data_IF_689095544596
#
_entry.id   IF_689095544596
#
_cell.length_a   1.000
_cell.length_b   1.000
_cell.length_c   1.000
_cell.angle_alpha   90.00
_cell.angle_beta   90.00
_cell.angle_gamma   90.00
#
_symmetry.space_group_name_H-M   'P 1'
#
loop_
_entity.id
_entity.type
_entity.pdbx_description
1 polymer ?
#
# COMPACT_ATOMS: atom_id res chain seq x y z
N UNK A 1 -6.53 6.32 -18.39
CA UNK A 1 -5.83 6.51 -17.23
C UNK A 1 -5.15 7.55 -16.67
N UNK A 2 -5.84 7.42 -15.43
CA UNK A 2 -5.17 8.78 -14.68
C UNK A 2 -4.67 8.30 -13.20
N UNK A 3 -3.50 8.45 -13.20
CA UNK A 3 -2.84 8.24 -11.77
C UNK A 3 -2.44 9.71 -11.26
N UNK A 4 -2.04 8.67 -9.85
CA UNK A 4 -1.72 10.00 -8.83
C UNK A 4 -0.53 9.76 -8.21
N UNK A 5 0.76 10.28 -7.97
CA UNK A 5 1.86 9.97 -7.03
C UNK A 5 1.37 11.47 -6.10
N UNK A 6 1.55 10.62 -4.71
CA UNK A 6 1.55 11.40 -3.79
C UNK A 6 2.65 11.74 -3.28
N UNK A 7 3.42 12.53 -2.55
CA UNK A 7 4.55 13.28 -2.48
C UNK A 7 4.07 13.75 -1.04
N UNK A 8 4.73 13.13 0.24
CA UNK A 8 4.44 13.56 1.81
C UNK A 8 6.06 13.99 2.33
N UNK A 9 6.10 14.77 2.96
CA UNK A 9 7.79 15.30 3.39
C UNK A 9 7.39 16.09 4.73
N UNK A 10 8.12 15.70 5.78
CA UNK A 10 8.06 15.88 7.11
C UNK A 10 7.00 15.28 8.06
N UNK A 11 7.75 15.23 9.43
CA UNK A 11 7.26 13.86 10.27
C UNK A 11 5.71 14.58 10.03
N UNK A 12 4.89 15.55 10.36
CA UNK A 12 3.57 15.72 10.06
C UNK A 12 2.76 15.13 9.05
N UNK A 13 3.26 15.70 7.62
CA UNK A 13 2.81 15.06 6.60
C UNK A 13 2.78 13.49 6.68
N UNK A 14 3.81 12.87 6.71
CA UNK A 14 3.54 11.68 7.49
C UNK A 14 3.00 10.67 8.43
N UNK A 15 3.09 11.47 9.60
CA UNK A 15 1.80 11.06 10.40
C UNK A 15 0.67 11.04 9.80
N UNK A 16 0.35 11.82 9.15
CA UNK A 16 -1.28 12.18 8.54
C UNK A 16 -1.14 11.42 7.30
N UNK A 17 -0.07 11.05 6.68
CA UNK A 17 -0.13 10.28 5.54
C UNK A 17 -0.22 8.88 5.91
N UNK A 18 0.17 8.32 6.80
CA UNK A 18 -0.04 6.83 7.44
C UNK A 18 -1.45 6.56 7.51
N UNK A 19 -1.74 7.36 8.65
CA UNK A 19 -2.99 7.26 8.72
C UNK A 19 -4.66 7.17 7.31
N UNK A 20 -3.97 7.75 6.46
CA UNK A 20 -4.58 8.14 5.23
C UNK A 20 -4.60 6.93 4.26
N UNK A 21 -2.95 6.25 3.96
CA UNK A 21 -3.04 5.05 3.29
C UNK A 21 -3.04 3.95 3.94
N UNK A 22 -3.29 3.65 5.60
CA UNK A 22 -3.91 2.61 6.45
C UNK A 22 -5.40 1.92 5.97
N UNK A 23 -6.14 3.80 6.20
CA UNK A 23 -7.56 3.84 6.06
C UNK A 23 -7.75 3.12 4.25
N UNK A 24 -7.15 3.82 3.27
CA UNK A 24 -7.18 3.15 1.98
C UNK A 24 -7.03 1.63 1.98
N UNK A 25 -6.13 0.94 2.29
CA UNK A 25 -5.84 -0.47 2.69
C UNK A 25 -6.85 -1.12 2.91
N UNK A 26 -7.27 -0.58 4.21
CA UNK A 26 -8.22 -1.34 4.93
C UNK A 26 -9.62 -1.23 4.39
N UNK A 27 -10.12 -0.27 3.37
CA UNK A 27 -11.24 -0.24 2.48
C UNK A 27 -10.77 -1.24 1.54
N UNK A 28 -9.72 -1.39 0.63
CA UNK A 28 -9.30 -1.97 -0.33
C UNK A 28 -9.54 -3.81 0.45
N UNK A 29 -9.07 -3.95 1.08
CA UNK A 29 -9.06 -5.26 1.51
C UNK A 29 -10.87 -5.89 1.96
N UNK A 30 -11.77 -4.75 2.51
CA UNK A 30 -12.96 -4.86 3.13
C UNK A 30 -13.51 -4.84 1.52
N UNK A 31 -13.18 -4.24 0.47
CA UNK A 31 -13.60 -4.45 -1.06
C UNK A 31 -13.87 -5.92 -1.26
N UNK A 32 -12.47 -6.74 -1.71
CA UNK A 32 -12.17 -7.67 -1.70
C UNK A 32 -12.80 -8.90 -0.82
N UNK A 33 -13.18 -8.55 -0.02
CA UNK A 33 -14.25 -9.94 0.87
C UNK A 33 -15.29 -10.16 0.39
N UNK A 34 -15.65 -11.74 0.07
CA UNK A 34 -16.65 -12.17 -0.47
C UNK A 34 -17.96 -11.42 0.07
N UNK A 35 -17.99 -11.71 1.50
CA UNK A 35 -19.14 -11.37 2.58
C UNK A 35 -19.43 -10.03 2.51
N UNK A 36 -18.56 -8.69 2.15
CA UNK A 36 -18.76 -7.56 2.43
C UNK A 36 -19.96 -6.68 2.29
N UNK A 37 -20.13 -5.55 3.01
CA UNK A 37 -21.18 -4.96 3.07
C UNK A 37 -21.24 -4.55 1.29
N UNK A 38 -22.04 -4.46 0.52
CA UNK A 38 -22.06 -3.57 -0.36
C UNK A 38 -21.97 -1.81 -0.56
N UNK A 39 -21.86 -1.61 0.70
CA UNK A 39 -21.20 0.06 0.85
C UNK A 39 -19.52 0.07 1.00
N UNK A 40 -18.83 -0.82 1.09
CA UNK A 40 -17.82 -1.24 0.83
C UNK A 40 -16.68 -1.55 -0.45
N UNK A 41 -18.01 -2.57 -1.44
CA UNK A 41 -18.12 -2.59 -2.65
C UNK A 41 -18.24 -1.67 -3.71
N UNK A 42 -17.55 -0.18 -3.79
CA UNK A 42 -17.97 0.59 -4.15
C UNK A 42 -17.70 1.21 -5.31
N UNK A 43 -18.52 0.21 -6.09
CA UNK A 43 -18.03 0.02 -8.00
C UNK A 43 -17.44 1.47 -8.51
N UNK A 44 -18.07 2.48 -7.88
CA UNK A 44 -17.30 4.47 -8.66
C UNK A 44 -15.98 5.21 -8.04
N UNK A 45 -15.41 4.10 -6.97
CA UNK A 45 -14.31 4.26 -6.40
C UNK A 45 -12.99 3.52 -7.67
N UNK A 46 -12.18 4.25 -8.44
CA UNK A 46 -11.32 3.38 -9.36
C UNK A 46 -9.97 3.83 -8.26
N UNK A 47 -9.54 2.76 -7.70
CA UNK A 47 -8.13 2.63 -7.01
C UNK A 47 -6.86 3.08 -7.21
N UNK A 48 -7.02 2.32 -8.78
CA UNK A 48 -6.04 2.56 -9.41
C UNK A 48 -5.31 3.68 -9.89
N UNK A 49 -5.96 4.52 -9.46
CA UNK A 49 -5.32 6.21 -9.51
C UNK A 49 -4.41 6.29 -8.55
N UNK A 50 -4.84 5.55 -6.83
CA UNK A 50 -4.11 5.67 -6.13
C UNK A 50 -2.60 5.00 -5.92
N UNK A 51 -2.99 3.49 -6.49
CA UNK A 51 -2.66 2.11 -6.49
C UNK A 51 -2.15 1.72 -7.72
N UNK A 52 -0.77 1.02 -7.49
CA UNK A 52 0.11 0.48 -8.39
C UNK A 52 -0.38 -1.19 -8.18
N UNK A 53 -0.77 -2.08 -9.34
CA UNK A 53 -0.84 -3.40 -9.44
C UNK A 53 0.78 -3.76 -9.72
N UNK A 54 0.98 -4.79 -9.18
CA UNK A 54 2.65 -5.31 -9.69
C UNK A 54 2.68 -6.89 -9.05
N UNK A 55 3.78 -7.60 -9.32
CA UNK A 55 3.80 -9.09 -9.11
C UNK A 55 5.08 -9.30 -8.34
N UNK A 56 5.32 -10.02 -7.52
CA UNK A 56 6.74 -10.07 -6.83
C UNK A 56 7.57 -11.38 -7.95
N UNK A 57 9.17 -11.56 -7.75
CA UNK A 57 9.48 -12.78 -8.26
C UNK A 57 9.11 -13.77 -7.90
N UNK A 58 8.47 -14.14 -7.01
CA UNK A 58 6.96 -15.43 -7.10
C UNK A 58 5.65 -15.41 -7.70
N UNK A 59 5.61 -14.55 -8.44
CA UNK A 59 4.45 -14.61 -8.68
C UNK A 59 3.32 -13.82 -8.41
N UNK A 60 3.39 -13.51 -7.09
CA UNK A 60 2.43 -13.21 -5.96
C UNK A 60 1.81 -11.66 -6.51
N UNK A 61 1.13 -11.37 -6.76
CA UNK A 61 -0.25 -10.48 -6.93
C UNK A 61 0.21 -9.28 -6.01
N UNK A 62 0.46 -8.09 -6.17
CA UNK A 62 1.06 -7.19 -5.49
C UNK A 62 0.28 -5.18 -5.31
N UNK A 63 0.10 -4.76 -4.69
CA UNK A 63 -0.92 -3.80 -4.89
C UNK A 63 -0.69 -2.15 -3.75
N UNK A 64 -0.01 -1.74 -4.94
CA UNK A 64 1.45 -0.83 -3.60
C UNK A 64 0.70 0.86 -3.78
N UNK A 65 0.51 1.44 -3.00
CA UNK A 65 0.74 2.66 -3.30
C UNK A 65 1.52 4.04 -4.12
N UNK A 66 1.26 4.82 -4.35
CA UNK A 66 1.56 5.20 -5.45
C UNK A 66 2.21 6.94 -4.46
N UNK A 67 2.88 6.59 -3.38
CA UNK A 67 3.45 6.98 -2.50
C UNK A 67 5.07 7.28 -2.60
N UNK A 68 5.17 8.66 -2.29
CA UNK A 68 6.79 9.49 -2.06
C UNK A 68 6.84 9.96 -0.83
N UNK A 69 7.32 8.90 0.51
CA UNK A 69 7.56 9.69 1.75
C UNK A 69 8.65 10.16 2.04
N UNK A 70 9.01 11.35 2.61
CA UNK A 70 10.43 11.85 2.71
C UNK A 70 10.26 12.19 4.23
N UNK A 71 11.54 12.27 5.32
CA UNK A 71 11.83 12.25 6.63
C UNK A 71 12.98 12.71 6.81
N UNK A 72 13.53 12.55 8.13
CA UNK A 72 14.68 12.55 8.27
C UNK A 72 15.15 10.99 9.12
N UNK A 73 16.47 10.86 9.41
CA UNK A 73 16.71 9.60 9.61
C UNK A 73 16.23 9.30 10.91
N UNK A 74 15.32 8.47 11.08
CA UNK A 74 14.66 7.83 12.18
C UNK A 74 13.18 8.32 12.52
N UNK A 75 12.69 9.23 11.57
CA UNK A 75 11.20 9.85 11.43
C UNK A 75 10.63 8.67 10.50
N UNK A 76 10.57 8.27 9.81
CA UNK A 76 9.62 7.26 8.89
C UNK A 76 9.23 6.05 9.58
N UNK A 77 9.64 5.89 11.52
CA UNK A 77 8.64 4.85 12.11
C UNK A 77 9.62 3.30 11.38
N UNK A 78 8.88 2.47 11.19
CA UNK A 78 8.17 1.20 10.84
C UNK A 78 8.79 0.83 9.53
N UNK A 79 9.06 1.64 8.66
CA UNK A 79 9.62 1.86 6.98
C UNK A 79 11.07 1.19 7.13
N UNK A 80 11.28 0.47 6.40
CA UNK A 80 12.32 -0.11 6.35
C UNK A 80 13.83 0.83 5.82
N UNK A 81 14.57 0.22 6.37
CA UNK A 81 16.20 1.45 5.71
C UNK A 81 16.69 1.11 4.48
N UNK A 82 16.67 0.12 4.08
CA UNK A 82 16.94 -0.61 3.11
C UNK A 82 15.95 -0.02 1.59
N UNK A 83 14.72 0.39 1.75
CA UNK A 83 14.12 1.03 0.85
C UNK A 83 13.35 0.11 -0.05
N UNK A 84 13.91 -1.08 -0.08
CA UNK A 84 13.11 -2.53 -1.14
C UNK A 84 11.97 -2.45 -0.75
N UNK A 85 11.22 -2.63 -1.89
CA UNK A 85 9.58 -2.77 -1.81
C UNK A 85 9.86 -4.07 -1.53
N UNK A 86 10.24 -5.35 -2.00
CA UNK A 86 10.34 -6.54 -1.79
C UNK A 86 11.72 -7.28 -1.45
N UNK A 87 11.01 -7.93 -0.18
CA UNK A 87 12.47 -9.09 0.54
C UNK A 87 13.14 -9.68 -0.56
N UNK A 88 14.13 -10.07 -0.46
CA UNK A 88 14.88 -11.25 -1.34
C UNK A 88 14.29 -12.36 -0.35
N UNK A 89 13.87 -13.22 -0.63
CA UNK A 89 13.37 -14.68 0.31
C UNK A 89 14.20 -14.90 0.07
N UNK A 90 14.77 -15.77 1.36
CA UNK A 90 14.95 -17.07 1.67
C UNK A 90 13.02 -17.53 1.94
N UNK A 91 12.75 -18.67 0.99
CA UNK A 91 11.90 -19.75 1.38
C UNK A 91 10.66 -19.32 1.79
N UNK A 92 9.57 -19.53 0.92
CA UNK A 92 8.03 -18.73 0.70
C UNK A 92 7.02 -20.18 1.63
N UNK A 93 6.27 -19.24 2.17
CA UNK A 93 4.83 -20.29 2.30
C UNK A 93 3.59 -19.10 1.19
N UNK A 94 3.74 -19.76 -0.06
CA UNK A 94 2.39 -19.48 -0.90
C UNK A 94 1.18 -18.61 -0.79
N UNK A 95 0.84 -18.50 0.60
CA UNK A 95 -0.50 -18.34 1.06
C UNK A 95 -0.56 -17.15 1.62
N UNK A 96 0.36 -16.44 1.36
CA UNK A 96 0.99 -14.55 2.47
C UNK A 96 0.38 -13.92 1.22
N UNK A 97 -1.07 -13.09 1.56
CA UNK A 97 -0.63 -12.20 1.04
C UNK A 97 0.06 -10.69 1.55
N UNK A 98 1.13 -10.04 1.38
CA UNK A 98 2.02 -9.07 1.82
C UNK A 98 1.43 -8.09 1.61
N UNK A 99 0.35 -7.36 2.41
CA UNK A 99 0.39 -6.07 2.58
C UNK A 99 1.68 -4.91 3.37
N UNK A 100 1.59 -3.83 2.98
CA UNK A 100 2.76 -3.40 3.56
C UNK A 100 2.83 -2.87 4.58
#
# INVERSE_FOLDING_TARGET
MREIVTIQVGDFANFIGSHFWNFQDELLGLAEEPHADQTYKNQSLDTDVLFRAGETQQGTLTYTPRLVSIGLQGSLGSLSSHGSLYNDVTSCDPSHVATW
#
